data_IF_619942212092
#
_entry.id   IF_619942212092
#
_cell.length_a   1.000
_cell.length_b   1.000
_cell.length_c   1.000
_cell.angle_alpha   90.00
_cell.angle_beta   90.00
_cell.angle_gamma   90.00
#
_symmetry.space_group_name_H-M   'P 1'
#
loop_
_entity.id
_entity.type
_entity.pdbx_description
1 polymer ?
#
# COMPACT_ATOMS: atom_id res chain seq x y z
N UNK A 1 18.89 -21.58 -5.60
CA UNK A 1 19.86 -20.83 -6.57
C UNK A 1 20.14 -20.25 -5.97
N UNK A 2 20.81 -19.45 -4.98
CA UNK A 2 21.70 -18.54 -4.05
C UNK A 2 21.46 -17.22 -5.42
N UNK A 3 21.38 -16.34 -5.24
CA UNK A 3 21.68 -15.01 -5.56
C UNK A 3 22.72 -14.08 -5.00
N UNK A 4 23.95 -14.06 -5.84
CA UNK A 4 24.68 -13.48 -5.13
C UNK A 4 24.89 -11.72 -5.44
N UNK A 5 24.14 -11.71 -4.37
CA UNK A 5 23.76 -10.05 -4.10
C UNK A 5 25.16 -9.82 -3.48
N UNK A 6 26.13 -9.19 -4.03
CA UNK A 6 27.12 -8.13 -3.66
C UNK A 6 27.02 -6.83 -3.25
N UNK A 7 25.82 -6.60 -2.79
CA UNK A 7 25.58 -5.13 -2.08
C UNK A 7 25.22 -5.80 -0.77
N UNK A 8 26.28 -5.59 0.28
CA UNK A 8 25.93 -5.31 1.53
C UNK A 8 24.79 -4.86 1.89
N UNK A 9 23.71 -4.22 1.57
CA UNK A 9 22.28 -3.42 2.03
C UNK A 9 21.48 -3.83 1.48
N UNK A 10 21.51 -4.75 0.52
CA UNK A 10 20.50 -5.76 -0.49
C UNK A 10 19.64 -7.02 0.99
N UNK A 11 18.39 -6.45 0.84
CA UNK A 11 17.68 -7.30 1.90
C UNK A 11 17.01 -8.57 0.39
N UNK A 12 17.05 -9.92 1.00
CA UNK A 12 16.54 -10.99 0.32
C UNK A 12 15.77 -11.26 0.44
N UNK A 13 14.88 -10.62 1.58
CA UNK A 13 13.45 -10.66 1.86
C UNK A 13 13.26 -9.76 3.11
N UNK A 14 11.64 -9.06 3.07
CA UNK A 14 11.42 -7.66 3.85
C UNK A 14 9.89 -8.98 4.00
N UNK A 15 9.47 -8.14 5.34
CA UNK A 15 7.38 -8.64 5.68
C UNK A 15 7.10 -7.55 4.99
N UNK A 16 7.36 -6.11 5.03
CA UNK A 16 6.78 -4.79 4.60
C UNK A 16 6.29 -5.04 2.88
N UNK A 17 7.24 -6.40 1.98
CA UNK A 17 6.95 -6.40 0.74
C UNK A 17 5.18 -7.80 0.70
N UNK A 18 4.94 -8.26 2.17
CA UNK A 18 3.98 -9.26 2.06
C UNK A 18 3.38 -8.75 3.36
N UNK A 19 2.59 -7.52 2.98
CA UNK A 19 1.69 -7.17 4.31
C UNK A 19 0.01 -8.10 4.34
N UNK A 20 -0.29 -8.30 5.48
CA UNK A 20 -1.71 -8.75 6.05
C UNK A 20 -2.84 -8.26 5.67
N UNK A 21 -3.23 -7.35 6.61
CA UNK A 21 -4.73 -6.65 6.52
C UNK A 21 -3.85 -5.34 7.47
N UNK A 22 -3.17 -4.84 7.66
CA UNK A 22 -2.29 -3.47 7.90
C UNK A 22 -1.66 -2.77 7.09
N UNK A 23 -1.81 -1.40 7.11
CA UNK A 23 -0.43 -1.09 6.48
C UNK A 23 0.30 0.18 7.61
N UNK A 24 1.65 -0.43 7.89
CA UNK A 24 2.05 0.20 9.32
C UNK A 24 3.11 1.48 8.94
N UNK A 25 3.38 2.67 9.52
CA UNK A 25 4.84 3.60 9.09
C UNK A 25 5.66 2.66 7.95
N UNK A 26 5.94 3.65 6.90
CA UNK A 26 7.03 3.77 6.45
C UNK A 26 6.78 2.39 5.35
N UNK A 27 5.60 1.54 5.52
CA UNK A 27 5.29 0.34 5.14
C UNK A 27 4.68 1.52 3.32
N UNK A 28 4.86 0.38 2.47
CA UNK A 28 4.31 0.99 1.21
C UNK A 28 3.59 0.26 0.67
N UNK A 29 2.02 0.40 0.22
CA UNK A 29 0.95 0.16 -0.46
C UNK A 29 0.64 0.87 -1.94
N UNK A 30 0.93 -0.39 -2.93
CA UNK A 30 0.94 -0.34 -4.38
C UNK A 30 2.13 -1.38 -5.04
N UNK A 31 2.69 -0.76 -5.85
CA UNK A 31 3.32 -1.35 -7.03
C UNK A 31 5.20 -1.33 -7.14
N UNK A 32 5.53 -1.73 -6.98
CA UNK A 32 6.91 -1.94 -7.31
C UNK A 32 7.29 -2.98 -8.88
N UNK A 33 7.64 -1.51 -9.45
CA UNK A 33 7.61 -1.66 -10.74
C UNK A 33 8.71 -2.32 -11.18
N UNK A 34 9.63 -2.22 -10.55
CA UNK A 34 11.21 -3.56 -10.63
C UNK A 34 11.04 -4.98 -10.77
N UNK A 35 10.31 -5.39 -9.56
CA UNK A 35 9.71 -6.60 -9.38
C UNK A 35 8.43 -7.06 -9.44
N UNK A 36 7.68 -6.45 -10.45
CA UNK A 36 6.38 -6.36 -10.81
C UNK A 36 5.19 -6.66 -9.69
N UNK A 37 5.63 -6.73 -9.01
CA UNK A 37 4.42 -7.06 -7.61
C UNK A 37 3.87 -5.96 -7.07
N UNK A 38 2.87 -5.98 -6.59
CA UNK A 38 1.66 -5.03 -6.06
C UNK A 38 1.60 -5.50 -4.93
N UNK A 39 1.89 -4.29 -3.71
CA UNK A 39 1.73 -4.69 -1.99
C UNK A 39 0.54 -4.27 -1.37
N UNK A 40 -0.31 -5.44 -1.34
CA UNK A 40 -1.75 -4.99 -0.83
C UNK A 40 -2.17 -5.54 0.48
N UNK A 41 -3.50 -4.67 1.07
CA UNK A 41 -4.05 -5.58 2.31
C UNK A 41 -5.43 -6.06 1.93
N UNK A 42 -4.92 -7.29 2.74
CA UNK A 42 -6.58 -8.08 2.61
C UNK A 42 -6.73 -8.56 4.69
N UNK A 43 -7.90 -8.30 4.60
CA UNK A 43 -8.72 -8.50 5.92
C UNK A 43 -8.39 -9.87 6.42
N UNK A 44 -8.72 -10.08 7.79
CA UNK A 44 -8.77 -11.78 7.87
C UNK A 44 -10.29 -11.81 7.92
N UNK A 45 -10.24 -13.31 7.79
CA UNK A 45 -11.19 -14.08 7.85
C UNK A 45 -12.47 -13.53 8.64
N UNK A 46 -11.91 -13.33 9.88
CA UNK A 46 -12.99 -13.17 11.56
C UNK A 46 -12.12 -12.60 12.18
N UNK A 47 -12.58 -11.69 13.56
CA UNK A 47 -11.73 -10.94 14.44
C UNK A 47 -10.71 -12.41 15.44
N UNK A 48 -11.01 -13.61 15.32
CA UNK A 48 -10.54 -14.92 15.74
C UNK A 48 -9.73 -15.51 14.78
N UNK A 49 -9.89 -15.40 13.49
CA UNK A 49 -9.43 -16.40 12.10
C UNK A 49 -8.11 -15.11 11.18
N UNK A 50 -7.05 -15.22 11.37
CA UNK A 50 -6.31 -14.58 10.70
C UNK A 50 -6.09 -15.12 9.55
N UNK A 51 -6.99 -15.93 9.10
CA UNK A 51 -6.83 -16.61 8.03
C UNK A 51 -7.07 -15.44 6.27
N UNK A 52 -6.63 -15.60 5.51
CA UNK A 52 -7.37 -14.53 4.66
C UNK A 52 -8.45 -14.51 4.07
N UNK A 53 -9.07 -13.17 4.43
CA UNK A 53 -10.51 -12.83 4.66
C UNK A 53 -11.29 -12.61 3.02
N UNK A 54 -12.09 -12.09 2.42
CA UNK A 54 -12.60 -11.50 1.37
C UNK A 54 -12.32 -9.96 1.09
N UNK A 55 -12.37 -9.61 1.56
CA UNK A 55 -11.84 -7.92 1.47
C UNK A 55 -10.37 -7.65 0.89
N UNK A 56 -10.16 -6.45 -0.24
CA UNK A 56 -8.73 -6.73 -0.63
C UNK A 56 -8.76 -5.27 -0.93
N UNK A 57 -8.02 -4.74 -0.33
CA UNK A 57 -7.94 -2.95 -0.90
C UNK A 57 -6.29 -2.56 -1.22
N UNK A 58 -6.27 -2.68 -2.18
CA UNK A 58 -5.24 -2.34 -3.12
C UNK A 58 -4.94 -0.81 -4.26
N UNK A 59 -3.70 -0.64 -4.80
CA UNK A 59 -3.52 0.10 -5.53
C UNK A 59 -4.08 -0.23 -7.13
N UNK A 60 -4.74 0.59 -7.80
CA UNK A 60 -4.55 0.20 -9.34
C UNK A 60 -3.97 1.32 -10.22
N UNK A 61 -3.40 1.23 -11.19
CA UNK A 61 -2.80 2.38 -11.75
C UNK A 61 -3.37 2.03 -13.14
N UNK A 62 -4.32 1.42 -13.93
CA UNK A 62 -5.15 1.77 -15.13
C UNK A 62 -5.48 2.92 -15.88
N UNK A 63 -5.06 4.05 -14.94
CA UNK A 63 -5.21 5.72 -15.09
C UNK A 63 -4.55 6.64 -14.27
N UNK A 64 -5.32 7.85 -14.15
CA UNK A 64 -4.85 8.03 -12.62
C UNK A 64 -4.24 7.37 -11.73
N UNK A 65 -4.07 6.79 -10.59
CA UNK A 65 -3.59 6.00 -9.67
C UNK A 65 -4.62 6.48 -8.43
N UNK A 66 -5.44 5.42 -8.13
CA UNK A 66 -6.59 5.09 -7.20
C UNK A 66 -6.42 3.67 -6.23
N UNK A 67 -6.61 4.00 -4.86
CA UNK A 67 -7.24 2.99 -4.22
C UNK A 67 -9.07 2.23 -3.86
N UNK A 68 -8.81 1.26 -4.31
CA UNK A 68 -10.24 0.54 -4.29
C UNK A 68 -10.19 -0.76 -3.14
N UNK A 69 -11.33 -0.83 -2.69
CA UNK A 69 -11.59 -1.82 -1.58
C UNK A 69 -12.79 -2.90 -2.56
N UNK A 70 -12.41 -3.71 -2.71
CA UNK A 70 -12.96 -5.12 -3.25
C UNK A 70 -13.33 -5.82 -1.84
N UNK A 71 -14.94 -6.64 -2.23
CA UNK A 71 -15.30 -7.53 -2.08
C UNK A 71 -15.07 -8.55 -2.49
N UNK A 72 -14.58 -9.83 -2.47
CA UNK A 72 -14.24 -10.77 -3.93
C UNK A 72 -13.96 -10.23 -5.16
N UNK A 73 -14.84 -9.99 -6.18
CA UNK A 73 -14.44 -9.34 -7.57
C UNK A 73 -16.02 -8.37 -7.61
N UNK A 74 -16.69 -7.92 -6.45
CA UNK A 74 -17.04 -6.82 -6.17
C UNK A 74 -16.70 -5.35 -5.64
N UNK A 75 -16.75 -4.46 -6.60
CA UNK A 75 -16.32 -3.13 -6.01
C UNK A 75 -16.88 -2.39 -4.98
N UNK A 76 -16.59 -2.45 -3.84
CA UNK A 76 -17.00 -2.14 -2.86
C UNK A 76 -17.44 -0.20 -2.57
N UNK A 77 -15.45 0.37 -2.63
CA UNK A 77 -15.37 1.55 -2.48
C UNK A 77 -14.15 2.20 -3.36
N UNK A 78 -14.11 3.17 -3.97
CA UNK A 78 -12.97 4.00 -4.38
C UNK A 78 -12.84 5.12 -4.13
N UNK A 79 -11.34 5.06 -3.78
CA UNK A 79 -11.05 6.08 -2.96
C UNK A 79 -10.73 7.99 -4.08
N UNK A 80 -10.51 7.47 -4.72
CA UNK A 80 -10.45 8.56 -5.68
C UNK A 80 -9.17 8.50 -6.85
N UNK A 81 -8.23 9.67 -6.87
CA UNK A 81 -7.41 10.23 -7.74
C UNK A 81 -6.38 10.45 -6.85
N UNK A 82 -5.31 10.49 -6.46
CA UNK A 82 -4.00 11.08 -5.81
C UNK A 82 -4.63 12.44 -6.31
N UNK A 83 -4.33 13.90 -4.82
CA UNK A 83 -4.79 15.25 -6.05
C UNK A 83 -3.67 15.96 -5.67
N UNK A 84 -2.26 14.79 -5.09
CA UNK A 84 -1.29 15.81 -5.01
C UNK A 84 -0.95 16.02 -3.18
N UNK A 85 -2.28 15.98 -2.52
CA UNK A 85 -2.23 16.40 -1.18
C UNK A 85 -2.59 15.23 -0.29
N UNK A 86 -4.32 14.61 -1.16
CA UNK A 86 -5.06 13.28 -0.83
C UNK A 86 -5.59 12.78 -1.86
N UNK A 87 -6.31 11.64 -1.65
CA UNK A 87 -6.94 10.85 -1.99
C UNK A 87 -8.76 11.75 -2.32
N UNK A 88 -8.84 11.85 -3.27
CA UNK A 88 -10.28 12.81 -3.45
C UNK A 88 -11.43 12.36 -2.71
N UNK A 89 -11.59 11.51 -2.74
CA UNK A 89 -12.44 10.77 -1.85
C UNK A 89 -12.26 10.20 -0.38
N UNK A 90 -11.46 10.94 -0.15
CA UNK A 90 -11.10 10.41 1.35
C UNK A 90 -10.51 11.90 1.83
N UNK A 91 -11.68 13.24 1.96
CA UNK A 91 -11.91 14.14 2.28
C UNK A 91 -11.19 14.70 3.94
N UNK A 92 -11.33 13.47 4.51
CA UNK A 92 -10.68 13.19 5.99
C UNK A 92 -8.97 12.79 6.34
N UNK A 93 -8.46 12.47 5.29
CA UNK A 93 -7.15 12.69 5.14
C UNK A 93 -6.44 14.11 4.92
N UNK A 94 -6.36 14.75 5.75
CA UNK A 94 -5.52 16.39 6.26
C UNK A 94 -4.48 15.87 7.09
N UNK A 95 -3.33 16.86 6.34
CA UNK A 95 -2.24 16.61 7.41
C UNK A 95 -1.92 17.01 8.53
N UNK A 96 -2.03 16.03 9.45
CA UNK A 96 -1.43 15.99 11.18
C UNK A 96 -0.57 16.63 11.22
N UNK A 97 -0.34 17.42 12.47
CA UNK A 97 0.73 17.57 13.10
C UNK A 97 1.67 16.18 13.21
N UNK A 98 1.42 14.81 13.45
CA UNK A 98 1.84 13.81 14.08
C UNK A 98 2.03 12.58 12.77
N UNK A 99 1.80 13.62 11.11
CA UNK A 99 1.54 12.23 10.39
C UNK A 99 1.68 12.98 9.11
N UNK A 100 2.63 12.41 8.56
CA UNK A 100 2.80 12.67 6.93
C UNK A 100 2.08 11.70 5.83
N UNK A 101 1.66 12.09 5.16
CA UNK A 101 0.86 11.03 3.89
C UNK A 101 1.94 11.22 3.11
N UNK A 102 2.47 10.31 1.85
CA UNK A 102 2.65 10.37 0.89
C UNK A 102 2.27 9.50 -0.32
N UNK A 103 2.79 9.83 -1.55
CA UNK A 103 2.47 9.64 -2.64
C UNK A 103 3.17 9.49 -3.97
N UNK A 104 3.81 8.26 -4.30
CA UNK A 104 5.29 8.66 -4.90
C UNK A 104 4.81 7.56 -6.00
N UNK A 105 5.14 8.58 -7.53
CA UNK A 105 4.91 7.88 -8.55
C UNK A 105 6.53 8.38 -9.43
N UNK A 106 7.31 7.05 -9.86
CA UNK A 106 8.11 7.14 -10.02
C UNK A 106 8.34 5.96 -11.47
N UNK A 107 9.30 6.15 -12.09
CA UNK A 107 9.93 4.39 -13.17
C UNK A 107 10.04 3.24 -11.98
N UNK A 108 10.04 3.47 -10.52
CA UNK A 108 10.41 2.28 -10.26
C UNK A 108 9.31 1.72 -9.11
N UNK A 109 8.39 2.62 -8.91
CA UNK A 109 7.13 2.45 -8.06
C UNK A 109 5.87 3.45 -7.92
N UNK A 110 4.89 3.14 -8.01
CA UNK A 110 3.50 3.95 -7.98
C UNK A 110 2.84 2.94 -6.22
N UNK A 111 3.23 4.08 -5.40
CA UNK A 111 3.00 3.52 -3.88
C UNK A 111 2.11 4.57 -3.12
N UNK A 112 1.51 4.51 -2.13
CA UNK A 112 0.69 5.06 -1.04
C UNK A 112 1.96 4.74 -0.11
N UNK A 113 2.36 5.60 1.15
CA UNK A 113 3.03 5.42 2.36
C UNK A 113 2.47 6.56 3.46
N UNK A 114 2.73 6.26 4.55
CA UNK A 114 2.60 7.53 5.57
C UNK A 114 3.70 7.32 6.64
N UNK A 115 3.93 8.45 7.04
CA UNK A 115 4.85 8.44 8.28
C UNK A 115 4.46 9.02 9.66
N UNK A 116 4.86 8.45 10.89
CA UNK A 116 4.53 9.28 12.06
C UNK A 116 6.15 10.38 12.65
N UNK A 117 5.50 11.56 12.48
CA UNK A 117 6.39 12.16 13.07
C UNK A 117 6.48 12.55 14.45
N UNK A 118 7.77 12.65 14.86
CA UNK A 118 8.46 12.92 16.45
C UNK A 118 7.68 14.18 16.85
N UNK A 119 6.58 14.10 17.66
CA UNK A 119 6.43 15.62 19.06
C UNK A 119 7.12 15.75 19.18
#
# INVERSE_FOLDING_TARGET
RDSNNNNPDGYLWQSFDFPTDTLLPEMKLGWDLKTGSNRLIRSWKRPDDPASGEFTFKLETGGFPEIFLWYKESLVYRSGPWNGIRFSGVPEMQPYDYMVFNFTTSSDEVTYSFRVTKT
#
